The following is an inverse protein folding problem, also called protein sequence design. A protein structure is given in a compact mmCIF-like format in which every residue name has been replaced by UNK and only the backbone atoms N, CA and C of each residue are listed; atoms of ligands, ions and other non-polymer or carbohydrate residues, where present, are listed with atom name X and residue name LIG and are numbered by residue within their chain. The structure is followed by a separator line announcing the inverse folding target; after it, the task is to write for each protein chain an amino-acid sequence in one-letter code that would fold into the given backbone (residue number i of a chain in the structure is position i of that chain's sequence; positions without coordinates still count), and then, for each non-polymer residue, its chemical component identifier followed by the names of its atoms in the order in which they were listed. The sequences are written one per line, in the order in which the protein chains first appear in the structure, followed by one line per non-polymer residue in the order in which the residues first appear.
data_IF_014846159633
#
_entry.id   IF_014846159633
#
_cell.length_a   1.000
_cell.length_b   1.000
_cell.length_c   1.000
_cell.angle_alpha   90.00
_cell.angle_beta   90.00
_cell.angle_gamma   90.00
#
_symmetry.space_group_name_H-M   'P 1'
#
loop_
_entity.id
_entity.type
_entity.pdbx_description
1 polymer ?
#
# COMPACT_ATOMS: atom_id res chain seq x y z
N UNK A 1 -13.38 -24.94 -28.98
CA UNK A 1 -12.61 -24.27 -29.39
C UNK A 1 -12.49 -22.55 -29.16
N UNK A 2 -11.92 -22.19 -28.20
CA UNK A 2 -12.24 -20.86 -27.58
C UNK A 2 -11.77 -19.99 -28.77
N UNK A 3 -12.86 -18.67 -28.47
CA UNK A 3 -12.51 -17.70 -29.49
C UNK A 3 -11.06 -17.19 -29.49
N UNK A 4 -10.08 -16.83 -31.40
CA UNK A 4 -8.71 -16.62 -31.15
C UNK A 4 -8.69 -14.91 -30.19
N UNK A 5 -10.19 -13.94 -30.02
CA UNK A 5 -10.60 -12.67 -29.62
C UNK A 5 -10.23 -12.94 -28.25
N UNK A 6 -10.84 -14.03 -27.80
CA UNK A 6 -10.93 -14.33 -26.27
C UNK A 6 -9.58 -15.49 -25.71
N UNK A 7 -8.84 -15.49 -26.62
CA UNK A 7 -7.28 -16.15 -26.41
C UNK A 7 -6.11 -15.11 -26.48
N UNK A 8 -6.81 -13.59 -27.48
CA UNK A 8 -5.97 -12.95 -27.21
C UNK A 8 -5.69 -11.75 -25.78
N UNK A 9 -7.19 -11.89 -25.94
CA UNK A 9 -7.45 -10.78 -24.58
C UNK A 9 -7.05 -11.83 -23.49
N UNK A 10 -7.21 -13.34 -23.08
CA UNK A 10 -6.10 -13.26 -22.24
C UNK A 10 -4.81 -13.51 -22.37
N UNK A 11 -3.94 -13.31 -23.23
CA UNK A 11 -2.52 -12.99 -23.67
C UNK A 11 -2.16 -12.01 -23.73
N UNK A 12 -3.39 -10.80 -23.58
CA UNK A 12 -2.97 -9.36 -23.26
C UNK A 12 -3.17 -9.39 -21.86
N UNK A 13 -3.83 -9.72 -21.07
CA UNK A 13 -4.16 -9.77 -19.43
C UNK A 13 -3.46 -10.61 -19.16
N UNK A 14 -2.12 -10.78 -19.81
CA UNK A 14 -0.39 -11.10 -19.07
C UNK A 14 -0.11 -9.76 -18.91
N UNK A 15 -0.65 -8.68 -18.12
CA UNK A 15 0.19 -8.07 -17.64
C UNK A 15 1.38 -8.30 -17.36
N UNK A 16 2.50 -7.91 -18.33
CA UNK A 16 3.70 -7.85 -17.89
C UNK A 16 3.96 -7.30 -16.63
N UNK A 17 4.51 -8.53 -16.13
CA UNK A 17 4.32 -7.93 -14.67
C UNK A 17 5.34 -7.03 -14.32
N UNK A 18 4.91 -5.25 -14.19
CA UNK A 18 5.36 -3.57 -14.18
C UNK A 18 6.75 -4.34 -13.70
N UNK A 19 7.62 -4.51 -13.90
CA UNK A 19 8.69 -4.41 -13.62
C UNK A 19 9.01 -3.33 -11.68
N UNK A 20 9.47 -3.94 -11.53
CA UNK A 20 9.05 -3.80 -9.54
C UNK A 20 9.67 -2.60 -9.54
N UNK A 21 8.64 -1.76 -9.11
CA UNK A 21 9.30 0.02 -9.44
C UNK A 21 10.55 -0.06 -7.82
N UNK A 22 11.38 0.34 -8.12
CA UNK A 22 12.46 1.45 -6.82
C UNK A 22 11.77 1.72 -5.89
N UNK A 23 11.36 1.07 -5.24
CA UNK A 23 10.66 1.28 -3.61
C UNK A 23 11.99 2.21 -2.65
N UNK A 24 12.75 2.15 -2.84
CA UNK A 24 14.28 3.07 -2.23
C UNK A 24 14.29 4.62 -2.95
N UNK A 25 13.84 4.64 -4.29
CA UNK A 25 13.84 5.89 -5.01
C UNK A 25 12.46 6.24 -4.94
N UNK A 26 11.02 5.47 -4.52
CA UNK A 26 10.12 6.22 -4.92
C UNK A 26 9.90 6.32 -3.32
N UNK A 27 10.44 6.08 -2.30
CA UNK A 27 10.58 6.41 -0.61
C UNK A 27 10.85 7.85 -0.53
N UNK A 28 12.36 7.85 -1.29
CA UNK A 28 13.22 9.30 -1.32
C UNK A 28 12.45 10.24 -1.44
N UNK A 29 11.49 10.26 -2.76
CA UNK A 29 10.77 11.49 -3.37
C UNK A 29 9.85 11.81 -2.48
N UNK A 30 8.58 10.71 -1.97
CA UNK A 30 7.66 10.98 -1.54
C UNK A 30 8.45 11.88 0.24
N UNK A 31 9.21 10.77 0.83
CA UNK A 31 9.91 12.13 2.06
C UNK A 31 9.97 13.54 1.51
N UNK A 32 10.79 13.21 0.54
CA UNK A 32 11.25 14.88 0.06
C UNK A 32 10.22 15.87 -0.15
N UNK A 33 8.78 15.43 -0.06
CA UNK A 33 7.81 16.27 -0.66
C UNK A 33 6.57 16.25 0.89
N UNK A 34 6.58 15.61 1.71
CA UNK A 34 5.98 15.53 2.62
C UNK A 34 5.88 17.03 3.50
N UNK A 35 4.71 17.18 3.77
CA UNK A 35 3.99 18.58 4.70
C UNK A 35 4.43 17.98 6.08
N UNK A 36 4.61 18.46 7.11
CA UNK A 36 5.27 18.85 8.33
C UNK A 36 4.05 17.48 9.31
N UNK A 37 2.84 17.60 9.38
CA UNK A 37 2.05 16.27 9.03
C UNK A 37 1.74 15.06 8.87
N UNK A 38 1.86 15.71 7.77
CA UNK A 38 2.23 14.03 7.17
C UNK A 38 2.90 12.97 7.94
N UNK A 39 4.62 13.80 7.51
CA UNK A 39 6.14 13.20 8.01
C UNK A 39 5.85 13.25 9.32
N UNK A 40 5.22 13.46 10.27
CA UNK A 40 4.92 13.44 11.52
C UNK A 40 3.75 11.91 12.24
N UNK A 41 3.12 11.93 10.99
CA UNK A 41 1.93 10.37 10.85
C UNK A 41 3.05 9.27 10.44
N UNK A 42 3.62 9.59 9.44
CA UNK A 42 5.16 8.66 8.76
C UNK A 42 6.01 8.37 9.97
N UNK A 43 6.44 9.19 10.60
CA UNK A 43 7.73 9.11 11.22
C UNK A 43 7.25 8.26 12.51
N UNK A 44 5.68 8.43 13.07
CA UNK A 44 5.23 7.80 14.31
C UNK A 44 5.07 6.16 14.22
N UNK A 45 4.49 5.83 12.79
CA UNK A 45 4.27 4.55 12.24
C UNK A 45 5.39 3.75 12.35
N UNK A 46 5.96 4.36 11.57
CA UNK A 46 7.86 3.95 10.70
C UNK A 46 8.37 3.44 12.23
N UNK A 47 8.64 4.35 12.94
CA UNK A 47 9.71 4.33 14.06
C UNK A 47 8.53 3.17 15.32
N UNK A 48 7.53 2.85 15.27
CA UNK A 48 6.07 1.90 16.04
C UNK A 48 6.87 0.63 14.96
N UNK A 49 7.08 0.24 14.16
CA UNK A 49 6.94 -0.37 13.28
C UNK A 49 8.15 -1.31 13.53
N UNK A 50 9.57 -0.31 13.46
CA UNK A 50 11.15 -0.72 13.66
C UNK A 50 10.90 -1.28 15.34
N UNK A 51 10.60 -0.18 16.04
CA UNK A 51 10.87 -0.85 17.65
C UNK A 51 10.20 -2.30 17.92
N UNK A 52 8.83 -2.16 17.42
CA UNK A 52 8.24 -3.36 17.24
C UNK A 52 8.61 -4.69 16.56
N UNK A 53 9.75 -5.04 16.03
CA UNK A 53 10.89 -6.27 16.27
C UNK A 53 11.32 -6.46 17.49
N UNK A 54 11.65 -5.93 17.95
CA UNK A 54 12.11 -6.29 19.03
C UNK A 54 10.81 -7.11 20.18
N UNK A 55 10.85 -8.23 20.10
CA UNK A 55 10.20 -9.01 20.66
C UNK A 55 9.91 -8.95 22.24
N UNK A 56 10.64 -7.65 22.83
CA UNK A 56 9.78 -7.60 24.08
C UNK A 56 8.99 -6.30 23.75
N UNK A 57 8.95 -5.91 22.49
CA UNK A 57 8.32 -4.39 22.62
C UNK A 57 6.70 -4.95 22.72
N UNK A 58 6.10 -3.94 23.62
CA UNK A 58 4.83 -4.05 24.41
C UNK A 58 3.61 -3.09 24.30
N UNK A 59 4.42 -2.17 23.23
CA UNK A 59 3.18 -0.81 22.57
C UNK A 59 2.13 -1.48 21.86
N UNK A 60 1.51 -0.06 21.42
CA UNK A 60 0.11 0.07 20.16
C UNK A 60 0.78 -0.22 19.07
N UNK A 61 0.67 -1.04 18.46
CA UNK A 61 0.93 -1.18 16.93
C UNK A 61 0.05 -0.86 15.72
N UNK A 62 -1.86 -0.77 16.40
CA UNK A 62 -2.82 0.43 15.93
C UNK A 62 -2.36 1.29 15.88
N UNK A 63 -3.12 2.30 14.40
CA UNK A 63 -3.22 3.47 14.37
C UNK A 63 -4.33 3.73 13.50
N UNK A 64 -4.93 4.70 13.76
CA UNK A 64 -5.94 5.91 12.50
C UNK A 64 -5.31 6.84 12.30
N UNK A 65 -5.52 7.12 10.90
CA UNK A 65 -4.62 8.26 10.54
C UNK A 65 -6.33 9.21 10.14
N UNK A 66 -6.63 10.21 10.94
CA UNK A 66 -7.34 10.73 10.74
C UNK A 66 -7.03 12.57 10.26
N UNK A 67 -8.04 12.68 9.62
CA UNK A 67 -7.75 13.80 8.46
C UNK A 67 -9.17 14.62 7.52
N UNK A 68 -9.26 15.32 7.09
CA UNK A 68 -10.27 16.01 6.18
C UNK A 68 -9.80 15.90 4.67
N UNK A 69 -11.02 15.81 4.23
CA UNK A 69 -11.00 15.65 2.42
C UNK A 69 -9.73 16.35 2.20
N UNK A 70 -9.20 16.12 0.79
CA UNK A 70 -8.06 16.87 0.44
C UNK A 70 -6.36 16.85 1.21
N UNK A 71 -6.08 16.20 2.72
CA UNK A 71 -5.26 16.37 3.32
C UNK A 71 -4.01 15.28 2.86
N UNK A 72 -4.26 14.43 1.70
CA UNK A 72 -3.12 13.47 1.27
C UNK A 72 -3.20 12.27 2.28
N UNK A 73 -4.11 12.43 2.95
CA UNK A 73 -3.98 10.83 3.60
C UNK A 73 -3.71 9.34 3.10
N UNK A 74 -3.69 9.15 1.46
CA UNK A 74 -3.88 7.92 0.64
C UNK A 74 -2.42 8.73 0.63
N UNK A 75 -1.90 9.49 0.18
CA UNK A 75 -0.17 9.93 0.12
C UNK A 75 0.37 9.26 1.23
N UNK A 76 -0.14 9.70 2.29
CA UNK A 76 0.73 9.09 3.60
C UNK A 76 0.85 7.73 3.76
N UNK A 77 -0.16 7.17 3.12
CA UNK A 77 -0.79 5.03 3.48
C UNK A 77 0.47 4.66 2.43
N UNK A 78 0.48 5.31 0.93
CA UNK A 78 1.68 4.88 -0.21
C UNK A 78 2.76 4.95 0.11
N UNK A 79 2.88 6.23 1.28
CA UNK A 79 4.57 6.44 1.92
C UNK A 79 5.35 5.28 2.38
N UNK A 80 4.07 4.88 3.34
CA UNK A 80 4.31 4.06 4.58
C UNK A 80 4.60 2.36 3.56
N UNK A 81 3.95 2.26 2.69
CA UNK A 81 3.68 1.03 1.33
C UNK A 81 5.28 0.88 1.21
N UNK A 82 5.73 1.83 0.22
CA UNK A 82 6.78 1.82 -0.51
C UNK A 82 7.96 2.17 0.88
N UNK A 83 7.96 2.52 1.69
CA UNK A 83 8.91 2.64 2.41
C UNK A 83 9.16 1.07 3.00
N UNK A 84 8.21 0.48 3.95
CA UNK A 84 8.19 -0.99 3.57
C UNK A 84 8.28 -1.76 3.06
N UNK A 85 8.63 -1.47 2.08
CA UNK A 85 8.78 -2.54 0.26
C UNK A 85 10.37 -2.11 0.21
N UNK A 86 10.65 -0.78 0.68
CA UNK A 86 12.13 -0.98 0.32
C UNK A 86 12.74 -0.90 1.16
N UNK A 87 12.39 -1.64 2.96
CA UNK A 87 12.84 -1.96 3.45
C UNK A 87 12.97 -3.92 3.38
N UNK A 88 12.63 -4.47 2.35
CA UNK A 88 12.26 -6.05 1.93
C UNK A 88 10.90 -6.44 2.70
N UNK A 89 9.79 -5.69 2.99
CA UNK A 89 9.24 -6.14 3.66
C UNK A 89 7.89 -6.55 3.40
N UNK A 90 7.20 -7.64 3.34
CA UNK A 90 6.20 -7.83 3.00
C UNK A 90 4.55 -6.90 3.59
N UNK A 91 3.65 -6.32 2.31
CA UNK A 91 2.50 -5.74 3.03
C UNK A 91 1.32 -5.89 1.82
N UNK A 92 0.77 -5.97 3.18
CA UNK A 92 -1.06 -6.31 2.34
C UNK A 92 -1.73 -4.81 2.43
N UNK A 93 -1.78 -4.27 1.78
CA UNK A 93 -2.54 -2.79 1.29
C UNK A 93 -3.95 -3.25 0.82
N UNK A 94 -4.99 -3.15 1.44
CA UNK A 94 -6.76 -3.23 1.23
C UNK A 94 -7.39 -2.05 1.35
N UNK A 95 -8.84 -1.59 0.59
CA UNK A 95 -9.43 -1.21 0.79
C UNK A 95 -11.39 -1.61 0.59
N UNK A 96 -12.15 -1.05 1.31
CA UNK A 96 -13.58 -1.38 1.23
C UNK A 96 -13.69 -1.58 -0.02
N UNK A 97 -13.53 -0.45 -0.98
CA UNK A 97 -14.18 -0.09 -2.71
C UNK A 97 -12.93 -0.21 -3.41
N UNK A 98 -13.21 -0.73 -4.67
CA UNK A 98 -12.29 -0.69 -5.80
C UNK A 98 -11.78 0.21 -6.01
N UNK A 99 -12.18 1.14 -5.89
CA UNK A 99 -11.59 2.69 -6.17
C UNK A 99 -10.35 3.26 -5.56
N UNK A 100 -10.93 2.96 -4.11
CA UNK A 100 -10.05 3.32 -3.13
C UNK A 100 -8.85 2.31 -3.09
N UNK A 101 -9.34 0.54 -3.30
CA UNK A 101 -8.06 0.22 -3.94
C UNK A 101 -7.34 0.30 -4.49
N UNK A 102 -7.82 0.84 -5.52
CA UNK A 102 -6.33 1.12 -6.92
C UNK A 102 -5.92 2.76 -6.58
N UNK A 103 -6.64 3.37 -5.31
CA UNK A 103 -5.50 4.51 -5.16
C UNK A 103 -4.03 3.50 -4.35
N UNK A 104 -4.27 2.67 -4.18
CA UNK A 104 -3.27 2.07 -2.82
C UNK A 104 -2.14 1.74 -3.20
N UNK A 105 -1.02 1.51 -3.41
CA UNK A 105 0.06 1.00 -4.16
C UNK A 105 -0.08 -0.69 -4.13
N UNK A 106 -0.15 -1.16 -4.64
CA UNK A 106 -0.48 -2.65 -4.95
C UNK A 106 -1.97 -3.38 -4.33
N UNK A 107 -2.75 -2.20 -4.10
CA UNK A 107 -3.89 -2.35 -2.83
C UNK A 107 -5.12 -3.17 -4.27
N UNK A 108 -5.75 -3.84 -3.31
CA UNK A 108 -6.78 -5.03 -3.48
C UNK A 108 -8.06 -4.48 -2.77
N UNK A 109 -9.34 -4.89 -3.12
CA UNK A 109 -10.38 -5.13 -2.16
C UNK A 109 -10.01 -5.71 -1.31
N UNK A 110 -10.83 -5.61 0.31
CA UNK A 110 -10.39 -6.22 1.39
C UNK A 110 -11.40 -7.61 0.80
N UNK A 111 -12.47 -7.45 -0.10
CA UNK A 111 -13.35 -8.66 -0.15
C UNK A 111 -12.23 -9.70 -1.03
N UNK A 112 -11.17 -9.20 -1.71
CA UNK A 112 -10.41 -10.13 -2.84
C UNK A 112 -9.34 -10.30 -1.89
N UNK A 113 -8.55 -9.35 -1.17
CA UNK A 113 -7.37 -10.12 -0.31
C UNK A 113 -7.97 -11.25 0.86
N UNK A 114 -9.16 -10.98 1.59
CA UNK A 114 -9.40 -11.74 2.49
C UNK A 114 -10.50 -12.86 2.44
N UNK A 115 -10.86 -12.84 0.57
CA UNK A 115 -11.70 -13.99 0.28
C UNK A 115 -13.05 -13.99 1.16
N UNK A 116 -13.90 -12.72 1.34
CA UNK A 116 -14.94 -12.30 2.05
C UNK A 116 -16.08 -12.19 0.90
N UNK A 117 -16.74 -13.21 0.62
CA UNK A 117 -18.16 -13.61 -0.44
C UNK A 117 -18.67 -12.16 0.14
N UNK A 118 -20.27 -11.48 -1.08
CA UNK A 118 -20.87 -11.13 -0.74
C UNK A 118 -21.84 -12.37 -0.35
N UNK A 119 -22.92 -12.74 0.44
CA UNK A 119 -23.88 -13.40 0.78
C UNK A 119 -24.97 -12.42 1.36
#
# INVERSE_FOLDING_TARGET
MLDPVLQKLHKDQIDEDPEEPDYALLNENQKAVMNAEQRECFDQVSRTVLDSQDPKYDGQRLFLLHGSGGTGKTFVYNSLITWAKSQGWAVIACASTGIAARLLINGHTAHSTFGISNE
#
